data_IF_381390317832
#
_entry.id   IF_381390317832
#
_cell.length_a   1.000
_cell.length_b   1.000
_cell.length_c   1.000
_cell.angle_alpha   90.00
_cell.angle_beta   90.00
_cell.angle_gamma   90.00
#
_symmetry.space_group_name_H-M   'P 1'
#
loop_
_entity.id
_entity.type
_entity.pdbx_description
1 polymer ?
#
# COMPACT_ATOMS: atom_id res chain seq x y z
N UNK A 1 -8.90 -6.79 22.61
CA UNK A 1 -8.62 -8.06 21.01
C UNK A 1 -9.47 -7.21 20.09
N UNK A 2 -10.60 -7.45 20.46
CA UNK A 2 -11.40 -6.38 19.67
C UNK A 2 -11.38 -5.44 19.42
N UNK A 3 -10.92 -4.51 20.17
CA UNK A 3 -10.23 -3.08 19.86
C UNK A 3 -8.74 -2.95 18.86
N UNK A 4 -8.27 -3.87 18.69
CA UNK A 4 -6.89 -3.86 18.30
C UNK A 4 -7.29 -4.42 16.68
N UNK A 5 -8.30 -5.24 16.32
CA UNK A 5 -8.92 -5.84 15.27
C UNK A 5 -9.42 -4.50 14.29
N UNK A 6 -10.48 -4.14 15.77
CA UNK A 6 -11.37 -2.98 15.12
C UNK A 6 -10.13 -1.35 14.40
N UNK A 7 -8.98 -0.87 15.11
CA UNK A 7 -8.05 -0.25 14.69
C UNK A 7 -7.40 -0.62 13.58
N UNK A 8 -7.15 -2.26 13.61
CA UNK A 8 -6.45 -2.63 12.54
C UNK A 8 -7.52 -2.43 10.84
N UNK A 9 -8.45 -2.73 11.42
CA UNK A 9 -9.31 -2.62 10.58
C UNK A 9 -10.20 -1.24 9.73
N UNK A 10 -10.19 -0.56 10.93
CA UNK A 10 -9.73 1.23 10.40
C UNK A 10 -8.93 1.29 9.48
N UNK A 11 -7.53 1.26 9.98
CA UNK A 11 -6.23 1.73 9.27
C UNK A 11 -6.47 0.87 7.65
N UNK A 12 -6.65 -0.83 7.99
CA UNK A 12 -6.98 -1.13 6.34
C UNK A 12 -7.83 -0.57 5.29
N UNK A 13 -9.30 0.11 6.18
CA UNK A 13 -10.08 0.56 5.18
C UNK A 13 -9.88 1.89 4.81
N UNK A 14 -8.90 2.98 5.03
CA UNK A 14 -8.19 4.31 4.87
C UNK A 14 -7.39 3.77 4.15
N UNK A 15 -6.36 2.46 4.10
CA UNK A 15 -5.30 2.08 2.78
C UNK A 15 -6.78 1.57 1.92
N UNK A 16 -7.30 0.83 2.08
CA UNK A 16 -8.24 0.56 1.19
C UNK A 16 -9.09 1.96 -0.32
N UNK A 17 -9.07 2.78 0.74
CA UNK A 17 -9.91 4.15 -0.01
C UNK A 17 -9.03 4.87 -1.02
N UNK A 18 -7.83 5.17 -0.14
CA UNK A 18 -6.34 5.62 -0.50
C UNK A 18 -6.00 4.39 -2.44
N UNK A 19 -5.98 3.41 -2.04
CA UNK A 19 -5.93 2.69 -3.39
C UNK A 19 -7.00 2.75 -4.25
N UNK A 20 -7.91 2.82 -4.02
CA UNK A 20 -9.13 2.79 -5.32
C UNK A 20 -9.28 4.17 -5.66
N UNK A 21 -8.97 5.16 -4.98
CA UNK A 21 -8.50 6.48 -5.66
C UNK A 21 -7.60 6.64 -6.21
N UNK A 22 -6.24 5.98 -5.89
CA UNK A 22 -5.31 6.30 -6.94
C UNK A 22 -5.33 5.18 -7.62
N UNK A 23 -5.88 4.34 -7.71
CA UNK A 23 -6.35 3.65 -8.89
C UNK A 23 -7.81 4.19 -9.81
N UNK A 24 -7.60 5.29 -10.02
CA UNK A 24 -8.78 6.15 -11.06
C UNK A 24 -7.71 6.76 -11.85
N UNK A 25 -6.22 7.28 -11.23
CA UNK A 25 -5.30 7.74 -12.24
C UNK A 25 -4.83 6.89 -13.24
N UNK A 26 -4.42 7.23 -14.43
CA UNK A 26 -4.34 6.79 -15.66
C UNK A 26 -3.22 5.91 -15.48
N UNK A 27 -1.83 6.27 -14.48
CA UNK A 27 -0.25 5.96 -14.63
C UNK A 27 -0.58 4.54 -13.95
N UNK A 28 -1.53 4.41 -12.55
CA UNK A 28 -2.67 2.77 -12.30
C UNK A 28 -3.03 1.99 -12.65
N UNK A 29 -3.84 2.40 -14.06
CA UNK A 29 -4.66 1.69 -15.14
C UNK A 29 -3.96 1.45 -16.09
N UNK A 30 -2.70 2.05 -16.00
CA UNK A 30 -2.26 1.64 -17.14
C UNK A 30 -0.62 0.50 -16.36
N UNK A 31 -0.39 0.49 -14.95
CA UNK A 31 -0.14 -0.70 -14.73
C UNK A 31 -0.38 -2.05 -14.46
N UNK A 32 -2.22 -1.79 -14.54
CA UNK A 32 -2.66 -3.20 -14.55
C UNK A 32 -2.76 -3.77 -15.88
N UNK A 33 -2.64 -3.11 -16.86
CA UNK A 33 -2.64 -2.83 -18.41
C UNK A 33 -1.69 -3.63 -18.71
N UNK A 34 0.01 -3.61 -18.60
CA UNK A 34 1.03 -3.77 -18.79
C UNK A 34 1.70 -2.78 -19.29
N UNK A 35 1.27 -1.54 -19.79
CA UNK A 35 1.57 -0.91 -20.63
C UNK A 35 2.33 0.12 -19.90
N UNK A 36 2.65 0.33 -18.71
CA UNK A 36 3.51 0.98 -17.66
C UNK A 36 5.21 0.92 -18.08
N UNK A 37 5.93 2.35 -18.64
CA UNK A 37 6.93 2.58 -18.96
C UNK A 37 7.96 2.12 -17.34
N UNK A 38 9.29 1.74 -17.79
CA UNK A 38 9.83 1.41 -16.88
C UNK A 38 10.58 2.53 -15.92
N UNK A 39 10.11 4.09 -16.06
CA UNK A 39 10.13 4.88 -15.34
C UNK A 39 8.86 5.53 -14.62
N UNK A 40 7.69 5.14 -15.33
CA UNK A 40 6.34 4.85 -14.33
C UNK A 40 6.64 3.60 -13.59
N UNK A 41 6.96 2.54 -13.92
CA UNK A 41 7.08 1.41 -12.92
C UNK A 41 8.02 2.03 -11.95
N UNK A 42 9.02 2.37 -12.17
CA UNK A 42 9.86 3.06 -10.82
C UNK A 42 8.91 4.23 -9.92
N UNK A 43 8.37 5.39 -10.41
CA UNK A 43 7.73 6.30 -10.06
C UNK A 43 6.93 5.65 -8.59
N UNK A 44 5.96 4.66 -9.63
CA UNK A 44 4.85 3.57 -8.54
C UNK A 44 5.80 2.96 -7.54
N UNK A 45 7.10 2.03 -7.83
CA UNK A 45 7.76 1.64 -6.65
C UNK A 45 7.95 2.60 -5.23
N UNK A 46 8.48 3.96 -5.80
CA UNK A 46 8.66 4.61 -4.99
C UNK A 46 7.25 5.19 -4.39
N UNK A 47 6.26 5.56 -5.01
CA UNK A 47 4.66 5.83 -4.23
C UNK A 47 4.24 4.23 -3.10
N UNK A 48 4.49 3.43 -3.68
CA UNK A 48 3.82 2.39 -2.31
C UNK A 48 5.06 1.87 -1.50
N UNK A 49 6.41 2.22 -1.72
CA UNK A 49 7.08 2.01 -0.79
C UNK A 49 6.60 3.32 0.53
N UNK A 50 6.41 4.59 -0.04
CA UNK A 50 6.30 5.57 0.45
C UNK A 50 4.90 5.19 1.28
N UNK A 51 3.95 4.50 0.67
CA UNK A 51 2.45 3.90 1.67
C UNK A 51 3.00 2.64 2.67
N UNK A 52 4.06 2.14 2.08
CA UNK A 52 5.08 0.93 3.86
C UNK A 52 5.41 2.01 4.26
N UNK A 53 6.05 3.08 4.36
CA UNK A 53 6.41 3.64 5.45
C UNK A 53 5.47 3.92 6.02
N UNK A 54 4.22 4.82 5.74
CA UNK A 54 3.04 5.77 6.11
C UNK A 54 2.51 3.94 7.13
N UNK A 55 2.65 2.61 6.97
CA UNK A 55 2.31 2.04 7.23
C UNK A 55 3.02 1.60 8.41
N UNK A 56 4.02 1.37 8.65
CA UNK A 56 5.26 1.44 9.67
C UNK A 56 4.59 2.59 10.47
N UNK A 57 4.47 3.97 10.45
CA UNK A 57 3.85 5.03 11.60
C UNK A 57 2.75 4.61 11.96
N UNK A 58 1.91 4.42 11.06
CA UNK A 58 0.47 3.68 11.25
C UNK A 58 0.45 2.41 11.91
N UNK A 59 1.46 2.42 12.94
CA UNK A 59 1.27 0.40 13.73
C UNK A 59 0.64 0.88 14.96
N UNK A 60 -0.04 0.12 15.85
CA UNK A 60 -0.87 0.23 16.83
C UNK A 60 0.23 -0.63 17.75
N UNK A 61 0.47 -0.35 18.59
CA UNK A 61 1.29 -0.45 19.81
C UNK A 61 0.53 -1.74 20.34
N UNK A 62 0.61 -2.91 21.19
CA UNK A 62 0.17 -3.89 21.78
C UNK A 62 1.26 -4.46 22.16
N UNK A 63 1.07 -5.23 23.79
CA UNK A 63 1.89 -5.73 24.61
C UNK A 63 3.38 -5.96 24.43
N UNK A 64 4.29 -4.27 24.40
CA UNK A 64 5.11 -4.68 24.11
C UNK A 64 6.07 -4.66 22.33
N UNK A 65 5.25 -4.83 21.48
CA UNK A 65 5.05 -4.94 20.28
C UNK A 65 4.21 -4.21 19.58
N UNK A 66 5.06 -3.75 18.20
CA UNK A 66 3.85 -3.10 17.58
C UNK A 66 3.18 -3.87 16.07
N UNK A 67 1.85 -3.88 16.00
CA UNK A 67 1.09 -4.43 15.25
C UNK A 67 0.82 -3.39 13.59
N UNK A 68 1.66 -3.57 12.93
CA UNK A 68 1.96 -2.68 11.86
C UNK A 68 1.19 -2.72 10.82
N UNK A 69 1.13 -2.15 9.29
CA UNK A 69 -0.17 -2.63 7.94
C UNK A 69 1.30 -2.08 7.04
N UNK A 70 2.67 -2.33 7.58
CA UNK A 70 3.56 -1.79 6.64
C UNK A 70 3.12 -2.58 4.98
N UNK A 71 3.15 -4.23 5.00
CA UNK A 71 2.95 -5.14 3.95
C UNK A 71 1.93 -4.69 2.62
N UNK A 72 0.82 -3.82 2.73
CA UNK A 72 0.24 -3.50 1.95
C UNK A 72 0.50 -2.61 1.04
N UNK A 73 1.04 -1.46 1.22
CA UNK A 73 1.78 -0.75 0.33
C UNK A 73 2.87 -1.38 -0.62
N UNK A 74 3.13 -2.23 -0.44
CA UNK A 74 4.59 -2.66 -1.22
C UNK A 74 4.04 -4.15 -1.46
N UNK A 75 3.25 -4.73 -1.61
CA UNK A 75 2.34 -6.28 -1.40
C UNK A 75 1.52 -5.83 -2.84
N UNK A 76 0.91 -4.21 -2.45
CA UNK A 76 -0.31 -4.20 -3.45
C UNK A 76 0.62 -3.51 -4.65
N UNK A 77 1.84 -2.90 -4.59
CA UNK A 77 2.72 -2.72 -5.69
C UNK A 77 2.87 -3.93 -6.42
N UNK A 78 3.51 -4.64 -5.76
CA UNK A 78 3.91 -5.95 -6.67
C UNK A 78 3.15 -6.65 -7.21
N UNK A 79 1.32 -6.56 -6.70
CA UNK A 79 0.13 -7.54 -7.13
C UNK A 79 0.13 -6.92 -8.23
N UNK A 80 -0.19 -5.36 -8.21
CA UNK A 80 -0.34 -4.60 -9.38
C UNK A 80 0.46 -4.19 -10.68
N UNK A 81 2.37 -3.90 -10.25
CA UNK A 81 3.15 -3.78 -11.01
C UNK A 81 3.83 -4.19 -11.15
N UNK A 82 4.13 -5.51 -10.84
CA UNK A 82 4.99 -6.91 -10.65
C UNK A 82 6.35 -7.02 -10.07
N UNK A 83 7.18 -7.37 -9.83
CA UNK A 83 8.56 -7.50 -8.91
C UNK A 83 9.56 -6.26 -9.14
N UNK A 84 9.31 -5.54 -10.19
CA UNK A 84 10.16 -3.75 -10.25
C UNK A 84 9.25 -2.82 -9.18
N UNK A 85 8.46 -3.27 -8.82
CA UNK A 85 7.30 -2.00 -8.14
C UNK A 85 7.04 -2.27 -6.74
N UNK A 86 7.23 -3.88 -6.32
CA UNK A 86 6.63 -4.19 -4.86
C UNK A 86 8.13 -4.48 -4.55
#
# INVERSE_FOLDING_TARGET
>A
MTDLLINLLGRLGIFAIFFILIMRFDICRRLLTGNASRYEKLSLAVLFGLFGIVGTYMGVPIQNAIANSRVIGVALGGILGGPLVG
#
